data_IF_047076071797
#
_entry.id   IF_047076071797
#
_cell.length_a   1.000
_cell.length_b   1.000
_cell.length_c   1.000
_cell.angle_alpha   90.00
_cell.angle_beta   90.00
_cell.angle_gamma   90.00
#
_symmetry.space_group_name_H-M   'P 1'
#
loop_
_entity.id
_entity.type
_entity.pdbx_description
1 polymer ?
#
# COMPACT_ATOMS: atom_id res chain seq x y z
N UNK A 1 -22.06 1.27 7.56
CA UNK A 1 -21.22 0.31 7.02
C UNK A 1 -20.90 -1.25 7.46
N UNK A 2 -20.20 -0.68 8.74
CA UNK A 2 -19.14 -1.31 8.89
C UNK A 2 -19.69 -2.34 10.49
N UNK A 3 -21.00 -1.82 11.23
CA UNK A 3 -21.57 -1.59 12.35
C UNK A 3 -22.32 -3.81 12.13
N UNK A 4 -21.92 -4.25 13.27
CA UNK A 4 -22.28 -5.31 13.43
C UNK A 4 -21.50 -6.27 12.38
N UNK A 5 -20.39 -5.92 12.07
CA UNK A 5 -19.79 -6.78 10.67
C UNK A 5 -18.24 -7.50 11.37
N UNK A 6 -18.01 -8.31 10.50
CA UNK A 6 -16.70 -9.44 10.72
C UNK A 6 -15.85 -9.03 9.13
N UNK A 7 -14.71 -8.15 9.74
CA UNK A 7 -13.42 -7.96 9.28
C UNK A 7 -12.44 -9.12 9.05
N UNK A 8 -11.80 -9.59 8.01
CA UNK A 8 -10.38 -10.16 8.15
C UNK A 8 -9.55 -9.20 7.65
N UNK A 9 -8.44 -9.21 8.41
CA UNK A 9 -7.03 -8.78 7.97
C UNK A 9 -6.17 -9.46 7.65
N UNK A 10 -5.58 -9.98 6.47
CA UNK A 10 -4.37 -10.76 6.42
C UNK A 10 -3.12 -9.96 6.24
N UNK A 11 -2.40 -10.24 6.90
CA UNK A 11 -0.43 -9.81 7.21
C UNK A 11 -1.34 -9.04 8.24
N UNK A 12 -1.72 -8.64 8.92
CA UNK A 12 -2.62 -8.36 10.07
C UNK A 12 -1.54 -7.89 10.98
N UNK A 13 -0.96 -8.72 11.43
CA UNK A 13 0.62 -8.41 12.81
C UNK A 13 1.54 -7.40 11.74
N UNK A 14 1.70 -6.81 10.38
CA UNK A 14 2.43 -6.15 9.99
C UNK A 14 1.69 -4.45 10.36
N UNK A 15 2.46 -3.62 10.00
CA UNK A 15 2.46 -2.11 10.26
C UNK A 15 1.26 -1.66 9.95
N UNK A 16 0.96 -1.79 8.17
CA UNK A 16 -0.38 -1.35 7.50
C UNK A 16 -1.59 -2.42 8.74
N UNK A 17 -1.61 -3.76 8.52
CA UNK A 17 -2.60 -4.32 8.87
C UNK A 17 -3.31 -3.75 10.36
N UNK A 18 -2.03 -3.74 11.12
CA UNK A 18 -2.37 -2.84 12.64
C UNK A 18 -2.99 -1.62 12.20
N UNK A 19 -2.58 -0.62 11.77
CA UNK A 19 -2.82 0.71 11.54
C UNK A 19 -4.31 0.37 10.82
N UNK A 20 -5.02 -0.53 10.34
CA UNK A 20 -6.03 -0.74 10.09
C UNK A 20 -6.99 -1.38 11.32
N UNK A 21 -6.12 -1.96 12.05
CA UNK A 21 -6.83 -2.70 12.88
C UNK A 21 -7.28 -1.31 14.26
N UNK A 22 -6.58 -0.74 14.10
CA UNK A 22 -6.54 0.31 15.06
C UNK A 22 -7.84 1.26 14.96
N UNK A 23 -8.11 1.82 13.40
CA UNK A 23 -8.66 2.52 13.08
C UNK A 23 -10.48 1.65 13.50
N UNK A 24 -10.46 0.47 13.22
CA UNK A 24 -11.79 -0.12 13.20
C UNK A 24 -12.50 -0.70 14.47
N UNK A 25 -11.12 -0.81 15.63
CA UNK A 25 -11.48 -1.07 16.99
C UNK A 25 -12.55 -0.20 17.23
N UNK A 26 -12.42 0.99 17.34
CA UNK A 26 -13.16 2.56 17.91
C UNK A 26 -14.47 2.76 17.10
N UNK A 27 -14.99 1.25 16.27
CA UNK A 27 -16.30 1.69 15.22
C UNK A 27 -17.22 0.44 16.18
N UNK A 28 -18.42 0.30 15.76
CA UNK A 28 -19.19 -0.46 16.25
C UNK A 28 -19.04 -1.80 15.17
N UNK A 29 -17.47 -2.37 14.93
CA UNK A 29 -17.45 -3.78 14.30
C UNK A 29 -17.92 -4.54 15.11
N UNK A 30 -17.95 -6.00 14.85
CA UNK A 30 -18.42 -6.82 15.73
C UNK A 30 -17.20 -8.06 16.46
N UNK A 31 -16.58 -7.99 15.13
CA UNK A 31 -15.26 -8.66 15.17
C UNK A 31 -14.37 -8.50 14.19
N UNK A 32 -13.27 -8.43 14.52
CA UNK A 32 -11.62 -8.33 13.34
C UNK A 32 -10.96 -9.97 13.60
N UNK A 33 -11.03 -10.26 12.51
CA UNK A 33 -9.83 -11.54 12.40
C UNK A 33 -8.70 -10.89 11.77
N UNK A 34 -7.42 -11.19 12.71
CA UNK A 34 -6.10 -10.94 12.33
C UNK A 34 -5.27 -12.72 11.98
N UNK A 35 -5.19 -12.87 10.51
CA UNK A 35 -4.67 -13.86 9.79
C UNK A 35 -3.02 -13.32 9.54
N UNK A 36 -2.27 -14.21 10.12
CA UNK A 36 -1.02 -14.24 9.96
C UNK A 36 0.00 -15.35 10.10
N UNK A 37 1.18 -15.65 9.35
CA UNK A 37 2.12 -16.63 9.96
C UNK A 37 2.66 -16.74 11.65
N UNK A 38 2.93 -15.33 11.94
CA UNK A 38 3.69 -15.13 13.08
C UNK A 38 3.02 -15.49 14.39
N UNK A 39 3.25 -16.44 14.83
CA UNK A 39 2.57 -16.30 15.97
C UNK A 39 2.91 -15.67 17.01
N UNK A 40 4.08 -15.22 17.06
CA UNK A 40 4.51 -14.31 18.40
C UNK A 40 4.10 -12.84 18.26
N UNK A 41 4.17 -12.42 17.07
CA UNK A 41 3.59 -11.10 17.09
C UNK A 41 2.02 -11.30 17.40
N UNK A 42 1.43 -11.96 17.27
CA UNK A 42 -0.28 -12.67 17.48
C UNK A 42 -0.25 -11.95 18.59
N UNK A 43 0.32 -13.43 19.53
CA UNK A 43 0.66 -13.49 21.01
C UNK A 43 0.77 -11.93 21.37
N UNK A 44 1.75 -11.64 20.87
CA UNK A 44 2.42 -9.82 21.47
C UNK A 44 1.38 -8.52 21.38
N UNK A 45 0.51 -8.85 19.89
CA UNK A 45 -1.10 -8.16 19.69
C UNK A 45 -1.85 -8.45 20.98
N UNK A 46 -1.88 -10.14 21.17
CA UNK A 46 -2.70 -10.31 22.16
C UNK A 46 -2.71 -9.86 23.76
N UNK A 47 -1.90 -9.78 23.95
CA UNK A 47 -1.74 -8.97 25.51
C UNK A 47 -1.51 -7.62 25.35
N UNK A 48 -1.09 -6.96 23.98
CA UNK A 48 -1.13 -5.28 23.87
C UNK A 48 -2.81 -4.94 23.76
N UNK A 49 -3.26 -5.24 23.13
CA UNK A 49 -4.68 -5.00 22.71
C UNK A 49 -5.79 -5.41 23.92
N UNK A 50 -5.49 -6.60 24.25
CA UNK A 50 -6.39 -7.49 25.46
C UNK A 50 -8.22 -7.20 24.78
N UNK A 51 -8.33 -7.61 23.78
CA UNK A 51 -9.41 -6.60 23.16
C UNK A 51 -10.45 -8.08 22.73
N UNK A 52 -11.86 -8.07 23.54
CA UNK A 52 -12.50 -9.54 22.47
C UNK A 52 -13.06 -9.68 21.14
N UNK A 53 -13.06 -8.29 20.62
CA UNK A 53 -13.05 -8.14 19.14
C UNK A 53 -12.14 -8.51 18.37
N UNK A 54 -11.07 -9.07 18.71
CA UNK A 54 -9.90 -9.27 18.13
C UNK A 54 -9.77 -11.02 18.13
N UNK A 55 -9.85 -11.36 17.05
CA UNK A 55 -9.85 -13.09 16.72
C UNK A 55 -8.05 -13.42 15.96
N UNK A 56 -7.21 -14.14 16.60
CA UNK A 56 -6.02 -14.63 16.29
C UNK A 56 -6.53 -15.71 15.21
N UNK A 57 -5.87 -15.70 14.09
CA UNK A 57 -5.84 -17.06 13.49
C UNK A 57 -4.69 -17.20 12.47
N UNK A 58 -3.67 -18.20 13.16
CA UNK A 58 -2.38 -18.46 12.62
C UNK A 58 -2.67 -19.31 11.27
N UNK A 59 -2.13 -18.70 10.39
CA UNK A 59 -2.01 -19.20 8.46
C UNK A 59 -1.39 -18.67 7.63
N UNK A 60 -1.29 -19.43 6.75
CA UNK A 60 -0.79 -18.84 5.15
C UNK A 60 -1.00 -18.57 4.11
N UNK A 61 -1.22 -17.35 3.22
CA UNK A 61 -2.09 -16.76 2.79
C UNK A 61 -1.67 -17.71 1.03
N UNK A 62 -0.54 -18.38 1.10
CA UNK A 62 -0.34 -19.32 0.21
C UNK A 62 -1.25 -20.96 0.18
N UNK A 63 -1.58 -21.36 0.92
CA UNK A 63 -2.50 -22.05 2.07
C UNK A 63 -4.00 -21.75 1.84
N UNK A 64 -4.96 -22.12 0.72
CA UNK A 64 -5.94 -22.20 0.70
C UNK A 64 -6.90 -22.04 1.43
N UNK A 65 -6.75 -23.49 2.02
CA UNK A 65 -8.05 -24.10 2.96
C UNK A 65 -7.49 -23.74 4.33
N UNK A 66 -6.38 -22.96 5.23
CA UNK A 66 -6.20 -22.20 6.12
C UNK A 66 -6.91 -20.85 5.99
N UNK A 67 -6.82 -20.33 4.81
CA UNK A 67 -7.56 -19.28 4.24
C UNK A 67 -8.94 -19.05 3.85
N UNK A 68 -9.52 -20.17 3.66
CA UNK A 68 -11.31 -20.54 3.16
C UNK A 68 -11.62 -20.66 4.82
N UNK A 69 -11.08 -21.23 5.62
CA UNK A 69 -11.21 -21.89 6.92
C UNK A 69 -11.71 -20.16 7.91
N UNK A 70 -10.48 -19.21 7.66
CA UNK A 70 -10.48 -18.04 8.71
C UNK A 70 -11.49 -17.26 7.88
N UNK A 71 -12.07 -17.41 6.50
CA UNK A 71 -12.90 -16.40 6.28
C UNK A 71 -14.29 -16.67 6.52
N UNK A 72 -14.87 -17.73 6.56
CA UNK A 72 -16.16 -18.41 7.44
C UNK A 72 -16.99 -17.13 8.11
N UNK A 73 -17.82 -16.22 7.24
CA UNK A 73 -18.85 -15.81 8.27
C UNK A 73 -18.05 -14.21 8.11
N UNK A 74 -16.89 -13.90 7.36
CA UNK A 74 -16.33 -12.88 6.73
C UNK A 74 -17.52 -11.81 6.45
N UNK A 75 -17.30 -11.14 6.30
CA UNK A 75 -18.25 -9.47 5.68
C UNK A 75 -17.29 -8.94 4.32
N UNK A 76 -16.25 -8.35 4.94
CA UNK A 76 -15.02 -7.42 4.82
C UNK A 76 -13.86 -8.24 4.79
N UNK A 77 -13.10 -7.93 3.51
CA UNK A 77 -11.40 -8.35 3.96
C UNK A 77 -10.91 -7.69 3.19
N UNK A 78 -9.62 -7.44 4.00
CA UNK A 78 -8.21 -6.90 3.99
C UNK A 78 -7.10 -7.40 3.47
N UNK A 79 -6.63 -7.76 2.16
CA UNK A 79 -5.35 -8.27 1.62
C UNK A 79 -4.08 -7.68 1.55
N UNK A 80 -3.56 -7.67 2.57
CA UNK A 80 -2.17 -6.69 3.09
C UNK A 80 -1.19 -8.11 3.34
N UNK A 81 -1.35 -9.44 3.26
CA UNK A 81 -0.25 -10.00 3.42
C UNK A 81 0.59 -9.93 2.08
N UNK A 82 1.92 -9.88 2.11
CA UNK A 82 2.91 -9.29 1.35
C UNK A 82 4.43 -9.59 1.14
N UNK A 83 5.26 -10.11 0.34
CA UNK A 83 6.85 -9.94 0.59
C UNK A 83 6.64 -8.26 -0.58
N UNK A 84 7.43 -7.67 0.91
CA UNK A 84 7.51 -6.04 0.10
C UNK A 84 9.31 -5.41 -0.01
N UNK A 85 9.61 -6.57 0.21
CA UNK A 85 11.59 -6.00 0.46
C UNK A 85 12.19 -6.13 -1.11
N UNK A 86 12.25 -5.22 -1.62
CA UNK A 86 12.89 -5.18 -3.05
C UNK A 86 14.15 -6.24 -2.76
N UNK A 87 15.39 -5.70 -2.03
CA UNK A 87 15.86 -7.32 -2.47
C UNK A 87 15.69 -8.48 -2.19
N UNK A 88 14.98 -8.96 -1.40
CA UNK A 88 14.24 -10.16 -1.03
C UNK A 88 13.65 -10.96 -2.14
N UNK A 89 13.11 -10.15 -2.27
CA UNK A 89 11.69 -10.54 -4.13
C UNK A 89 12.47 -10.21 -4.98
N UNK A 90 13.88 -9.67 -5.24
CA UNK A 90 14.98 -10.39 -6.63
C UNK A 90 15.70 -11.69 -6.52
N UNK A 91 15.97 -11.73 -5.00
CA UNK A 91 16.88 -13.27 -4.26
C UNK A 91 16.04 -14.31 -4.18
N UNK A 92 14.56 -13.95 -4.15
CA UNK A 92 13.45 -15.28 -3.95
C UNK A 92 12.32 -14.69 -4.41
N UNK A 93 12.37 -14.57 -6.19
CA UNK A 93 11.02 -14.38 -6.86
C UNK A 93 10.15 -15.01 -6.98
N UNK A 94 10.05 -16.63 -7.11
CA UNK A 94 9.61 -17.45 -6.81
C UNK A 94 8.50 -17.21 -5.50
N UNK A 95 8.85 -16.90 -4.31
CA UNK A 95 8.44 -16.49 -3.32
C UNK A 95 7.41 -15.05 -2.99
N UNK A 96 8.08 -14.19 -3.94
CA UNK A 96 6.99 -13.53 -4.48
C UNK A 96 6.08 -13.72 -5.20
N UNK A 97 5.88 -14.20 -6.15
CA UNK A 97 5.07 -14.74 -6.94
C UNK A 97 4.20 -15.82 -5.87
N UNK A 98 4.20 -16.76 -5.33
CA UNK A 98 3.75 -17.99 -4.75
C UNK A 98 2.56 -16.76 -3.38
N UNK A 99 3.30 -15.70 -2.27
CA UNK A 99 2.97 -14.69 -1.44
C UNK A 99 1.75 -14.16 -2.49
N UNK A 100 2.39 -13.30 -2.92
CA UNK A 100 1.74 -11.83 -3.48
C UNK A 100 0.92 -11.85 -4.26
N UNK A 101 0.95 -13.13 -5.62
CA UNK A 101 0.47 -13.30 -6.63
C UNK A 101 -0.32 -14.57 -6.00
N UNK A 102 -0.30 -15.64 -5.97
CA UNK A 102 -1.00 -17.11 -5.85
C UNK A 102 -1.78 -16.85 -4.27
N UNK A 103 -1.31 -16.47 -3.24
CA UNK A 103 -1.54 -16.13 -2.00
C UNK A 103 -2.75 -15.27 -2.61
N UNK A 104 -2.48 -13.72 -2.80
CA UNK A 104 -3.90 -13.19 -3.05
C UNK A 104 -5.09 -14.11 -3.42
N UNK A 105 -4.73 -14.65 -4.64
CA UNK A 105 -5.58 -15.52 -5.83
C UNK A 105 -6.57 -16.05 -4.34
N UNK A 106 -5.74 -16.81 -3.82
CA UNK A 106 -6.24 -17.96 -2.68
C UNK A 106 -7.29 -16.56 -1.95
N UNK A 107 -6.93 -15.78 -1.30
CA UNK A 107 -7.56 -15.16 -0.31
C UNK A 107 -9.17 -14.27 -1.60
N UNK A 108 -9.16 -14.34 -2.94
CA UNK A 108 -10.04 -13.80 -3.47
C UNK A 108 -10.77 -14.69 -3.67
N UNK A 109 -10.31 -16.58 -4.40
CA UNK A 109 -11.25 -17.73 -4.51
C UNK A 109 -11.84 -17.97 -3.03
N UNK A 110 -11.36 -17.94 -1.62
CA UNK A 110 -11.81 -18.27 -0.35
C UNK A 110 -13.09 -16.85 0.20
N UNK A 111 -12.85 -15.84 -0.61
CA UNK A 111 -13.80 -14.62 -0.55
C UNK A 111 -14.98 -15.05 -1.08
N UNK A 112 -14.94 -15.40 -2.30
CA UNK A 112 -15.72 -15.20 -3.21
C UNK A 112 -16.79 -16.48 -3.06
N UNK A 113 -15.95 -17.87 -2.62
CA UNK A 113 -17.14 -19.08 -2.12
C UNK A 113 -17.48 -18.59 -0.81
N UNK A 114 -17.32 -18.07 -0.17
CA UNK A 114 -17.58 -17.18 1.13
C UNK A 114 -18.76 -16.24 1.20
N UNK A 115 -19.02 -15.44 -0.04
CA UNK A 115 -19.31 -14.48 -0.18
C UNK A 115 -19.35 -13.60 0.52
N UNK A 116 -18.29 -13.11 0.46
CA UNK A 116 -17.39 -12.04 1.52
C UNK A 116 -18.02 -10.40 0.63
N UNK A 117 -18.42 -9.33 1.20
CA UNK A 117 -19.34 -8.52 0.31
C UNK A 117 -18.22 -7.35 0.01
N UNK A 118 -16.84 -7.49 0.28
CA UNK A 118 -16.05 -6.65 -0.32
C UNK A 118 -14.46 -6.91 0.11
N UNK A 119 -13.71 -6.88 -1.16
CA UNK A 119 -12.25 -7.32 -0.66
C UNK A 119 -11.21 -5.84 -0.86
N UNK A 120 -10.57 -5.60 -0.54
CA UNK A 120 -9.41 -4.69 -0.80
C UNK A 120 -8.57 -5.16 -0.78
N UNK A 121 -7.37 -5.22 -2.04
CA UNK A 121 -6.38 -5.56 -2.20
C UNK A 121 -5.45 -4.88 -2.14
N UNK A 122 -4.34 -4.48 -1.40
CA UNK A 122 -3.30 -3.85 -0.61
C UNK A 122 -2.32 -3.60 -2.20
N UNK A 123 -2.00 -2.87 -3.01
CA UNK A 123 -1.08 -2.89 -3.82
C UNK A 123 0.12 -1.36 -3.60
N UNK A 124 0.47 -0.76 -4.72
CA UNK A 124 2.00 0.30 -4.69
C UNK A 124 2.16 1.46 -5.59
N UNK A 125 2.66 1.62 -5.79
CA UNK A 125 3.40 2.37 -6.79
C UNK A 125 4.45 2.07 -7.62
N UNK A 126 4.87 0.83 -7.39
CA UNK A 126 5.96 -0.22 -7.68
C UNK A 126 5.57 -1.14 -8.34
N UNK A 127 3.92 -1.16 -8.98
CA UNK A 127 3.05 -2.03 -9.68
C UNK A 127 3.07 -1.48 -10.84
N UNK A 128 3.37 0.09 -11.11
CA UNK A 128 3.03 1.01 -12.39
C UNK A 128 4.24 0.75 -12.74
N UNK A 129 4.76 -0.05 -14.07
CA UNK A 129 5.84 0.35 -14.62
C UNK A 129 7.07 -0.11 -13.97
N UNK A 130 6.47 -1.95 -13.56
CA UNK A 130 7.59 -2.21 -12.70
C UNK A 130 8.83 -2.80 -12.92
N UNK A 131 9.98 -2.59 -12.65
CA UNK A 131 11.19 -2.77 -12.91
C UNK A 131 12.14 -3.60 -11.74
N UNK A 132 11.35 -4.53 -10.99
CA UNK A 132 11.92 -5.25 -9.57
C UNK A 132 10.90 -6.43 -9.69
N UNK A 133 11.23 -7.76 -9.19
CA UNK A 133 10.43 -8.89 -8.72
C UNK A 133 9.39 -8.39 -7.71
N UNK A 134 9.18 -8.14 -6.83
CA UNK A 134 8.32 -7.14 -5.96
C UNK A 134 7.25 -6.34 -6.63
N UNK A 135 7.52 -5.11 -7.38
CA UNK A 135 7.13 -4.04 -8.16
C UNK A 135 6.08 -5.46 -9.12
N UNK A 136 6.42 -6.20 -10.18
CA UNK A 136 6.17 -7.03 -10.89
C UNK A 136 5.11 -8.26 -10.32
N UNK A 137 5.42 -8.58 -9.11
CA UNK A 137 3.99 -9.55 -8.84
C UNK A 137 2.95 -9.11 -8.16
N UNK A 138 3.31 -7.37 -7.57
CA UNK A 138 2.46 -6.46 -7.43
C UNK A 138 1.09 -6.56 -8.58
N UNK A 139 1.92 -6.09 -9.50
CA UNK A 139 1.39 -5.44 -10.49
C UNK A 139 0.56 -6.58 -11.27
N UNK A 140 0.74 -7.90 -11.16
CA UNK A 140 0.43 -8.99 -11.61
C UNK A 140 -0.98 -9.39 -10.44
N UNK A 141 -0.74 -9.10 -9.33
CA UNK A 141 -1.45 -9.58 -7.86
C UNK A 141 -3.36 -8.16 -8.74
N UNK A 142 -2.86 -7.53 -9.28
CA UNK A 142 -3.75 -6.42 -9.15
C UNK A 142 -4.43 -6.70 -10.70
N UNK A 143 -3.87 -7.49 -11.76
CA UNK A 143 -4.63 -8.20 -13.00
C UNK A 143 -5.53 -9.30 -12.36
N UNK A 144 -4.49 -9.96 -11.55
CA UNK A 144 -5.69 -11.44 -10.99
C UNK A 144 -6.75 -10.95 -10.46
N UNK A 145 -6.89 -10.11 -9.25
CA UNK A 145 -7.96 -8.86 -8.97
C UNK A 145 -8.48 -8.73 -9.60
N UNK A 146 -8.36 -8.06 -10.80
CA UNK A 146 -9.51 -7.15 -11.93
C UNK A 146 -10.11 -8.73 -12.68
N UNK A 147 -9.10 -9.72 -12.89
CA UNK A 147 -9.76 -10.51 -13.61
C UNK A 147 -11.09 -11.17 -12.45
N UNK A 148 -10.63 -11.83 -11.40
CA UNK A 148 -11.71 -12.16 -10.88
C UNK A 148 -12.86 -11.17 -10.24
N UNK A 149 -12.94 -10.04 -10.28
CA UNK A 149 -13.89 -9.19 -10.21
C UNK A 149 -14.48 -9.12 -11.69
N UNK A 150 -14.76 -9.33 -12.60
CA UNK A 150 -15.34 -9.57 -13.73
C UNK A 150 -16.50 -10.83 -13.60
N UNK A 151 -16.83 -11.42 -12.82
CA UNK A 151 -17.72 -11.80 -12.65
C UNK A 151 -18.61 -11.49 -11.25
N UNK A 152 -18.41 -10.28 -10.72
CA UNK A 152 -18.83 -10.00 -9.65
C UNK A 152 -19.93 -9.04 -9.91
N UNK A 153 -20.57 -8.39 -10.89
CA UNK A 153 -21.72 -7.91 -11.42
C UNK A 153 -23.02 -8.62 -11.32
N UNK A 154 -23.75 -7.97 -10.53
CA UNK A 154 -25.14 -8.30 -10.05
C UNK A 154 -24.88 -8.86 -8.97
N UNK A 155 -23.98 -9.73 -7.93
CA UNK A 155 -24.07 -10.39 -6.90
C UNK A 155 -23.89 -9.49 -5.66
N UNK A 156 -23.38 -8.24 -5.25
CA UNK A 156 -23.15 -7.22 -4.51
C UNK A 156 -21.92 -7.82 -3.97
N UNK A 157 -20.79 -8.40 -4.28
CA UNK A 157 -19.68 -8.45 -4.15
C UNK A 157 -18.65 -7.30 -4.78
N UNK A 158 -17.86 -6.88 -4.31
CA UNK A 158 -17.19 -6.05 -4.93
C UNK A 158 -15.42 -6.42 -4.63
N UNK A 159 -14.32 -6.77 -5.65
CA UNK A 159 -12.86 -6.82 -5.00
C UNK A 159 -12.51 -5.56 -5.57
N UNK A 160 -11.64 -5.17 -4.88
CA UNK A 160 -10.90 -3.48 -5.50
C UNK A 160 -10.01 -3.11 -4.90
N UNK A 161 -8.48 -2.82 -5.65
CA UNK A 161 -7.36 -2.33 -5.24
C UNK A 161 -7.52 -0.81 -4.56
N UNK A 162 -6.16 -1.02 -3.68
CA UNK A 162 -5.61 0.58 -3.17
C UNK A 162 -4.38 0.92 -3.77
N UNK A 163 -3.98 1.58 -4.38
CA UNK A 163 -2.71 2.05 -4.95
C UNK A 163 -2.67 3.33 -4.53
N UNK A 164 -0.95 3.18 -3.10
CA UNK A 164 -0.20 4.36 -2.79
C UNK A 164 1.47 4.44 -3.06
N UNK A 165 2.07 5.19 -2.45
CA UNK A 165 3.29 5.99 -2.60
C UNK A 165 4.05 5.43 -1.56
N UNK A 166 5.10 6.05 -1.39
CA UNK A 166 5.75 5.69 -0.16
C UNK A 166 5.22 6.00 1.23
N UNK A 167 4.89 5.40 2.21
CA UNK A 167 4.59 5.18 3.81
C UNK A 167 5.57 5.92 4.23
N UNK A 168 5.39 7.06 5.05
CA UNK A 168 6.86 7.50 5.51
C UNK A 168 6.97 6.43 7.30
N UNK A 169 8.40 6.76 7.29
CA UNK A 169 8.15 5.53 8.90
C UNK A 169 8.27 4.54 8.71
N UNK A 170 8.03 3.95 7.29
CA UNK A 170 7.94 2.67 7.32
C UNK A 170 8.94 1.82 7.47
N UNK A 171 8.84 0.66 8.48
CA UNK A 171 10.14 -0.12 8.77
C UNK A 171 10.99 -0.14 7.39
N UNK A 172 12.36 0.08 7.70
CA UNK A 172 13.24 -0.12 6.32
C UNK A 172 13.56 0.79 5.55
N UNK A 173 12.73 1.85 5.83
CA UNK A 173 12.37 2.76 4.57
C UNK A 173 13.43 4.44 5.19
N UNK A 174 13.92 5.42 4.19
CA UNK A 174 14.75 6.33 4.37
C UNK A 174 15.01 6.98 5.74
N UNK A 175 13.47 7.33 6.14
CA UNK A 175 13.09 8.51 7.51
C UNK A 175 13.87 7.89 8.60
N UNK A 176 13.63 6.55 8.91
CA UNK A 176 14.59 5.83 9.82
C UNK A 176 16.11 5.92 9.79
N UNK A 177 16.52 5.32 8.88
CA UNK A 177 17.58 5.21 8.14
C UNK A 177 18.36 7.08 8.82
N UNK A 178 17.61 8.00 8.01
CA UNK A 178 18.44 9.17 8.01
C UNK A 178 18.37 9.85 9.86
N UNK A 179 17.28 9.12 10.58
CA UNK A 179 16.93 9.74 12.21
C UNK A 179 18.64 8.55 12.55
N UNK A 180 18.69 7.49 12.28
CA UNK A 180 19.88 6.70 12.75
C UNK A 180 21.37 7.08 12.73
N UNK A 181 21.52 8.01 11.04
CA UNK A 181 22.27 8.87 10.92
C UNK A 181 22.82 9.78 11.78
N UNK A 182 21.18 10.58 11.62
CA UNK A 182 21.61 11.74 12.32
C UNK A 182 22.30 11.31 13.69
N UNK A 183 21.52 10.68 14.57
CA UNK A 183 21.93 10.34 16.10
C UNK A 183 23.62 9.75 15.85
N UNK A 184 23.48 8.89 15.25
CA UNK A 184 24.67 8.57 15.05
C UNK A 184 26.53 9.36 14.73
N UNK A 185 26.09 10.99 14.44
CA UNK A 185 27.02 11.64 14.19
C UNK A 185 27.75 11.34 12.73
N UNK A 186 26.67 10.56 12.20
CA UNK A 186 27.52 9.82 10.87
C UNK A 186 26.96 11.11 9.76
N UNK A 187 27.30 11.05 8.33
CA UNK A 187 26.99 11.40 7.32
C UNK A 187 25.39 10.69 6.86
N UNK A 188 24.24 11.72 6.55
CA UNK A 188 23.30 11.32 5.74
C UNK A 188 23.54 11.00 4.11
N UNK A 189 23.38 9.80 3.83
CA UNK A 189 23.60 9.29 2.85
C UNK A 189 22.31 9.09 2.02
N UNK A 190 22.56 9.88 0.70
CA UNK A 190 21.48 10.19 -0.08
C UNK A 190 21.60 9.03 -1.70
N UNK A 191 21.15 8.82 -2.02
CA UNK A 191 21.50 7.80 -3.51
C UNK A 191 21.14 9.43 -4.89
N UNK A 192 20.38 10.16 -4.65
CA UNK A 192 20.56 10.90 -5.66
C UNK A 192 19.51 12.22 -5.21
N UNK A 193 20.19 13.47 -5.25
CA UNK A 193 19.34 14.56 -4.70
C UNK A 193 17.82 15.40 -5.39
N UNK A 194 17.67 14.53 -6.73
CA UNK A 194 16.59 15.17 -7.21
C UNK A 194 15.71 13.81 -6.91
N UNK A 195 15.88 12.55 -6.83
CA UNK A 195 15.26 12.01 -6.74
C UNK A 195 13.85 12.16 -5.90
N UNK A 196 12.55 11.98 -6.52
CA UNK A 196 11.36 12.22 -5.81
C UNK A 196 10.93 10.68 -5.57
N UNK A 197 9.78 11.08 -3.94
CA UNK A 197 8.95 10.17 -3.29
C UNK A 197 7.64 10.75 -2.57
N UNK A 198 6.97 10.02 -3.16
CA UNK A 198 5.72 10.28 -2.64
C UNK A 198 5.17 10.30 -0.83
N UNK A 199 4.82 11.27 -0.25
CA UNK A 199 4.87 11.45 1.52
C UNK A 199 3.73 11.69 1.55
N UNK A 200 3.67 10.50 2.40
CA UNK A 200 2.49 10.05 3.12
C UNK A 200 2.18 9.41 4.53
N UNK A 201 1.34 9.66 5.13
CA UNK A 201 1.18 9.07 6.24
C UNK A 201 0.63 7.69 5.94
N UNK A 202 0.79 6.64 7.32
CA UNK A 202 0.06 5.79 7.50
C UNK A 202 -1.50 5.91 7.33
N UNK A 203 -1.92 7.01 8.03
CA UNK A 203 -3.44 6.97 8.52
C UNK A 203 -4.05 7.44 7.12
N UNK A 204 -2.99 8.81 6.07
CA UNK A 204 -4.02 8.48 4.89
C UNK A 204 -3.91 7.30 4.14
N UNK A 205 -2.75 6.45 4.02
CA UNK A 205 -3.10 5.49 3.69
C UNK A 205 -4.36 4.11 3.89
N UNK A 206 -4.93 4.49 5.52
CA UNK A 206 -5.86 3.59 5.89
C UNK A 206 -7.20 4.17 5.28
N UNK A 207 -6.69 5.58 5.46
CA UNK A 207 -8.04 6.51 5.00
C UNK A 207 -8.68 5.87 3.04
N UNK A 208 -7.70 6.01 2.45
CA UNK A 208 -7.74 5.43 0.79
C UNK A 208 -8.30 3.63 1.17
N UNK A 209 -7.89 3.37 2.20
CA UNK A 209 -8.51 1.53 2.01
C UNK A 209 -10.39 1.64 2.65
N UNK A 210 -10.40 2.85 3.61
CA UNK A 210 -11.82 2.70 4.25
C UNK A 210 -12.51 3.71 3.35
N UNK A 211 -12.42 4.27 2.15
CA UNK A 211 -12.64 5.01 0.89
C UNK A 211 -13.27 4.10 0.04
N UNK A 212 -11.74 2.98 -0.09
CA UNK A 212 -12.01 1.91 -1.22
C UNK A 212 -13.20 0.83 -0.50
N UNK A 213 -13.35 0.82 0.50
CA UNK A 213 -14.35 -0.35 1.35
C UNK A 213 -16.17 -0.02 0.93
N UNK A 214 -16.13 1.86 0.92
CA UNK A 214 -17.07 2.59 1.14
C UNK A 214 -17.76 2.71 -0.69
N UNK A 215 -16.62 2.99 -1.54
CA UNK A 215 -17.39 3.52 -3.02
C UNK A 215 -16.86 2.68 -4.48
N UNK A 216 -15.88 1.11 -3.81
CA UNK A 216 -15.55 0.62 -4.59
C UNK A 216 -16.19 -0.38 -5.52
N UNK A 217 -16.43 -0.26 -6.79
CA UNK A 217 -17.07 -1.20 -7.64
C UNK A 217 -16.16 -2.61 -7.84
N UNK A 218 -16.58 -3.73 -8.72
CA UNK A 218 -15.84 -4.79 -8.88
C UNK A 218 -14.51 -4.36 -9.81
N UNK A 219 -13.83 -4.60 -9.57
CA UNK A 219 -12.11 -4.50 -10.66
C UNK A 219 -11.53 -2.90 -10.14
N UNK A 220 -12.52 -1.95 -9.52
CA UNK A 220 -11.77 -1.03 -9.25
C UNK A 220 -10.61 -0.74 -8.66
N UNK A 221 -9.57 0.21 -9.19
CA UNK A 221 -8.43 0.64 -8.28
C UNK A 221 -8.53 1.81 -8.19
N UNK A 222 -8.48 2.34 -6.47
CA UNK A 222 -8.15 3.67 -5.69
C UNK A 222 -6.75 4.05 -5.62
N UNK A 223 -6.30 5.15 -6.13
CA UNK A 223 -5.08 5.74 -5.71
C UNK A 223 -4.93 6.78 -4.97
N UNK A 224 -3.75 6.92 -3.91
CA UNK A 224 -4.02 8.10 -3.48
C UNK A 224 -3.42 9.31 -4.01
N UNK A 225 -3.96 10.67 -3.93
CA UNK A 225 -3.10 11.82 -4.41
C UNK A 225 -2.38 12.00 -3.59
N UNK A 226 -0.81 12.46 -3.36
CA UNK A 226 -0.18 12.90 -2.52
C UNK A 226 0.96 13.31 -3.14
N UNK A 227 1.14 14.56 -2.16
CA UNK A 227 1.97 15.30 -2.45
C UNK A 227 3.79 14.45 -1.94
N UNK A 228 4.92 15.30 -2.86
CA UNK A 228 6.17 14.62 -3.08
C UNK A 228 7.32 15.49 -2.35
N UNK A 229 7.87 15.04 -1.93
CA UNK A 229 9.89 16.02 -1.90
C UNK A 229 10.75 15.50 -2.32
N UNK A 230 11.99 15.74 -2.41
CA UNK A 230 13.24 15.35 -3.35
C UNK A 230 13.90 14.82 -1.65
N UNK A 231 14.28 13.90 -2.18
CA UNK A 231 15.52 13.11 -0.93
C UNK A 231 16.30 13.93 -0.41
N UNK A 232 16.78 14.89 -1.21
CA UNK A 232 17.72 16.35 -0.27
C UNK A 232 16.56 17.36 0.24
N UNK A 233 15.79 17.71 -0.07
CA UNK A 233 14.84 18.02 0.88
C UNK A 233 14.16 17.33 2.07
N UNK A 234 13.80 16.10 1.57
CA UNK A 234 13.63 15.07 3.08
C UNK A 234 14.63 15.43 4.03
N UNK A 235 15.94 14.92 3.56
CA UNK A 235 17.38 15.06 4.50
C UNK A 235 17.99 16.41 5.01
N UNK A 236 17.59 17.17 4.47
CA UNK A 236 17.67 18.96 5.01
C UNK A 236 16.77 19.36 6.26
N UNK A 237 15.16 18.87 5.88
CA UNK A 237 13.75 18.81 6.28
C UNK A 237 14.03 18.20 7.99
N UNK A 238 14.82 16.66 8.13
CA UNK A 238 15.22 15.99 9.30
C UNK A 238 16.64 16.61 10.37
N UNK A 239 17.76 16.97 9.26
CA UNK A 239 18.91 17.93 9.82
C UNK A 239 18.12 19.30 10.63
N UNK A 240 17.11 20.03 10.39
CA UNK A 240 16.74 20.74 10.94
C UNK A 240 15.84 20.96 11.83
N UNK A 241 14.70 19.59 11.65
CA UNK A 241 14.34 19.52 12.92
C UNK A 241 14.92 18.64 13.88
N UNK A 242 16.20 18.40 13.91
CA UNK A 242 17.10 17.71 14.75
C UNK A 242 17.92 18.53 15.40
N UNK A 243 17.83 19.71 15.00
CA UNK A 243 19.23 20.60 14.97
C UNK A 243 20.56 20.07 15.18
N UNK A 244 20.68 19.17 13.88
CA UNK A 244 22.03 18.61 13.53
C UNK A 244 22.91 19.14 12.41
N UNK A 245 24.22 18.97 12.40
CA UNK A 245 25.31 19.47 11.53
C UNK A 245 25.67 18.23 10.42
N UNK A 246 24.80 17.26 10.14
CA UNK A 246 26.08 16.59 9.71
C UNK A 246 25.91 16.42 8.35
N UNK A 247 27.24 16.20 7.61
CA UNK A 247 27.07 15.64 6.06
C UNK A 247 26.30 15.13 5.45
N UNK A 248 25.47 15.66 4.53
CA UNK A 248 24.78 14.77 3.41
C UNK A 248 25.79 14.68 2.26
N UNK A 249 26.33 12.97 2.06
CA UNK A 249 26.68 12.48 1.32
C UNK A 249 25.97 11.89 0.09
N UNK A 250 26.36 12.19 -1.12
CA UNK A 250 25.86 11.67 -2.69
C UNK A 250 26.33 10.14 -2.90
N UNK A 251 25.89 8.72 -2.34
CA UNK A 251 26.30 8.03 -2.67
C UNK A 251 25.90 7.08 -3.99
N UNK A 252 25.36 7.62 -4.92
CA UNK A 252 24.67 6.86 -5.98
C UNK A 252 23.34 5.97 -6.22
N UNK A 253 22.68 6.02 -7.02
CA UNK A 253 21.53 5.72 -7.42
C UNK A 253 21.55 3.89 -7.32
N UNK A 254 20.95 2.77 -6.42
CA UNK A 254 20.77 2.02 -6.34
C UNK A 254 20.58 1.06 -7.27
N UNK A 255 20.29 -0.33 -7.58
CA UNK A 255 20.03 -1.13 -8.51
C UNK A 255 18.40 -1.22 -8.28
N UNK A 256 17.56 -1.19 -9.30
CA UNK A 256 16.18 -1.51 -9.25
C UNK A 256 15.41 -0.30 -8.10
N UNK A 257 16.38 0.94 -8.16
CA UNK A 257 15.37 2.31 -7.62
C UNK A 257 14.84 3.33 -8.73
N UNK A 258 13.70 3.52 -9.13
CA UNK A 258 13.33 4.64 -9.88
C UNK A 258 13.95 5.98 -9.28
N UNK A 259 13.91 6.69 -10.16
CA UNK A 259 14.23 8.34 -9.76
C UNK A 259 12.79 8.81 -9.52
N UNK A 260 11.68 8.51 -9.93
CA UNK A 260 10.56 8.99 -9.69
C UNK A 260 9.50 8.28 -9.39
N UNK A 261 8.67 7.99 -8.69
CA UNK A 261 7.80 6.92 -8.96
C UNK A 261 6.26 7.32 -9.52
N UNK A 262 5.43 6.33 -10.37
CA UNK A 262 4.60 6.20 -10.66
C UNK A 262 3.19 6.25 -9.90
N UNK A 263 2.19 6.21 -9.85
CA UNK A 263 1.08 5.82 -9.43
C UNK A 263 0.09 5.72 -10.27
N UNK A 264 -0.34 6.31 -11.55
CA UNK A 264 -1.29 6.42 -12.22
C UNK A 264 -0.94 6.58 -13.96
N UNK A 265 -0.76 5.18 -14.39
CA UNK A 265 0.22 5.27 -15.61
C UNK A 265 -0.80 6.00 -16.97
N UNK A 266 0.08 6.68 -18.86
CA UNK A 266 -1.14 6.97 -19.12
C UNK A 266 -1.66 6.50 -19.92
N UNK A 267 -1.84 5.32 -19.81
CA UNK A 267 -3.46 4.41 -20.17
C UNK A 267 -4.33 4.19 -19.07
N UNK A 268 -4.01 4.67 -17.98
CA UNK A 268 -5.09 4.52 -16.45
C UNK A 268 -5.67 5.82 -16.40
N UNK A 269 -4.89 6.81 -16.71
CA UNK A 269 -4.78 8.13 -16.64
C UNK A 269 -6.11 8.69 -17.63
N UNK A 270 -6.58 8.13 -19.09
CA UNK A 270 -7.43 8.42 -20.03
C UNK A 270 -8.56 8.48 -19.44
N UNK A 271 -8.70 6.85 -18.18
CA UNK A 271 -9.79 6.48 -17.81
C UNK A 271 -10.34 6.99 -16.33
N UNK A 272 -9.33 7.25 -15.62
CA UNK A 272 -9.18 7.62 -14.25
C UNK A 272 -10.16 8.72 -13.99
N UNK A 273 -10.72 9.16 -13.06
CA UNK A 273 -11.95 9.63 -12.55
C UNK A 273 -10.98 10.50 -11.35
N UNK A 274 -11.24 11.65 -11.27
CA UNK A 274 -10.56 12.85 -10.01
C UNK A 274 -12.01 12.48 -9.01
N UNK A 275 -11.60 12.39 -7.85
CA UNK A 275 -12.12 12.26 -7.11
C UNK A 275 -11.78 12.83 -5.66
N UNK A 276 -11.41 14.09 -6.19
CA UNK A 276 -10.54 15.01 -5.13
C UNK A 276 -9.25 14.48 -4.76
N UNK A 277 -9.35 13.98 -3.36
CA UNK A 277 -8.14 13.40 -2.87
C UNK A 277 -7.64 12.10 -3.37
N UNK A 278 -8.31 11.11 -4.22
CA UNK A 278 -8.27 9.92 -5.18
C UNK A 278 -8.29 10.14 -6.58
N UNK A 279 -8.03 9.52 -7.11
CA UNK A 279 -8.11 8.80 -8.35
C UNK A 279 -8.76 7.84 -8.24
N UNK A 280 -10.07 7.41 -9.33
CA UNK A 280 -10.26 6.22 -9.50
C UNK A 280 -9.81 5.44 -10.61
N UNK A 281 -9.59 4.16 -10.74
CA UNK A 281 -9.04 3.65 -12.09
C UNK A 281 -10.26 2.51 -12.15
N UNK A 282 -11.26 2.82 -13.16
CA UNK A 282 -12.31 1.68 -13.28
C UNK A 282 -12.05 0.41 -14.25
N UNK A 283 -12.19 -0.70 -13.57
CA UNK A 283 -11.93 -2.10 -14.12
C UNK A 283 -11.84 -1.81 -15.99
N UNK A 284 -11.09 -2.64 -16.82
CA UNK A 284 -11.00 -2.85 -17.65
C UNK A 284 -12.14 -3.94 -18.54
N UNK A 285 -13.16 -3.54 -18.49
CA UNK A 285 -14.37 -3.99 -18.86
C UNK A 285 -14.19 -4.87 -20.72
N UNK A 286 -13.82 -4.33 -21.40
CA UNK A 286 -13.52 -5.06 -22.33
C UNK A 286 -13.10 -6.87 -22.37
N UNK A 287 -13.92 -7.16 -23.56
CA UNK A 287 -14.41 -8.77 -23.60
C UNK A 287 -12.84 -9.19 -24.63
N UNK A 288 -12.67 -10.34 -24.83
CA UNK A 288 -11.77 -10.60 -25.71
C UNK A 288 -11.95 -11.04 -27.15
N UNK A 289 -12.33 -9.83 -27.33
CA UNK A 289 -12.80 -9.65 -28.90
C UNK A 289 -11.47 -8.86 -29.86
N UNK A 290 -10.81 -10.12 -30.11
CA UNK A 290 -9.26 -9.88 -30.84
C UNK A 290 -9.66 -9.06 -31.94
N UNK A 291 -10.51 -8.68 -32.66
CA UNK A 291 -10.69 -7.48 -33.69
C UNK A 291 -10.95 -6.28 -33.35
N UNK A 292 -11.55 -6.02 -32.67
CA UNK A 292 -11.40 -4.96 -31.93
C UNK A 292 -10.21 -4.61 -30.78
N UNK A 293 -9.80 -5.37 -30.79
CA UNK A 293 -8.14 -5.27 -29.81
C UNK A 293 -7.17 -4.62 -30.79
N UNK A 294 -6.75 -5.24 -32.02
CA UNK A 294 -6.30 -4.99 -33.46
C UNK A 294 -6.28 -3.60 -33.70
N UNK A 295 -7.62 -2.98 -34.08
CA UNK A 295 -8.39 -2.26 -34.80
C UNK A 295 -8.38 -1.07 -34.12
N UNK A 296 -9.15 -0.94 -33.22
CA UNK A 296 -9.72 0.25 -32.71
C UNK A 296 -8.59 0.57 -31.32
N UNK A 297 -7.32 1.64 -31.77
CA UNK A 297 -6.58 2.52 -30.68
C UNK A 297 -7.19 3.43 -30.04
N UNK A 298 -6.38 3.71 -28.73
CA UNK A 298 -7.00 5.07 -27.72
C UNK A 298 -6.07 6.02 -27.96
N UNK A 299 -6.61 7.18 -29.02
CA UNK A 299 -5.52 8.19 -29.70
C UNK A 299 -5.07 9.06 -28.22
N UNK A 300 -5.61 9.08 -27.02
CA UNK A 300 -5.53 10.18 -26.59
C UNK A 300 -4.09 9.55 -25.21
N UNK A 301 -3.97 8.45 -25.44
CA UNK A 301 -2.59 7.88 -24.56
C UNK A 301 -1.73 8.83 -25.08
N UNK A 302 -1.19 8.80 -25.98
CA UNK A 302 -0.02 9.70 -26.80
C UNK A 302 0.12 11.58 -25.93
N UNK A 303 -0.96 11.74 -25.83
CA UNK A 303 -1.16 13.31 -25.48
C UNK A 303 -1.05 12.91 -23.70
N UNK A 304 -1.70 12.06 -23.12
CA UNK A 304 -1.76 11.79 -21.77
C UNK A 304 -0.77 12.05 -20.80
N UNK A 305 -0.75 12.65 -19.48
CA UNK A 305 0.85 12.52 -18.90
C UNK A 305 0.36 11.61 -17.62
N UNK A 306 0.99 10.56 -17.42
CA UNK A 306 1.26 10.12 -16.41
C UNK A 306 1.14 10.72 -15.08
N UNK A 307 0.37 10.19 -13.86
CA UNK A 307 0.84 10.89 -12.05
C UNK A 307 2.02 10.29 -11.82
N UNK A 308 3.02 11.24 -11.39
CA UNK A 308 4.38 10.88 -10.72
C UNK A 308 4.41 11.17 -9.56
N UNK A 309 5.50 11.33 -8.97
CA UNK A 309 5.96 12.00 -7.96
C UNK A 309 6.77 12.67 -8.20
N UNK A 310 7.14 13.74 -9.28
CA UNK A 310 7.51 14.67 -10.07
C UNK A 310 6.77 15.48 -10.86
N UNK A 311 5.41 14.99 -11.02
CA UNK A 311 4.52 16.21 -11.28
C UNK A 311 3.20 16.65 -10.26
N UNK A 312 3.15 16.24 -9.41
CA UNK A 312 2.36 16.10 -8.00
C UNK A 312 2.92 17.21 -7.03
N UNK A 313 2.39 18.18 -6.55
CA UNK A 313 2.64 19.12 -5.24
C UNK A 313 4.02 18.58 -4.57
N UNK A 314 4.53 19.33 -5.17
CA UNK A 314 6.43 19.25 -4.51
C UNK A 314 6.64 20.38 -2.83
N UNK A 315 7.03 19.25 -2.06
CA UNK A 315 7.02 20.17 -0.87
C UNK A 315 8.40 20.62 -0.81
N UNK A 316 8.57 21.82 -0.19
CA UNK A 316 9.61 22.76 0.36
C UNK A 316 9.90 21.74 1.71
N UNK A 317 11.00 22.40 2.26
CA UNK A 317 11.54 21.96 3.52
C UNK A 317 10.63 22.60 4.54
N UNK A 318 9.81 23.60 4.46
CA UNK A 318 8.88 23.78 5.66
C UNK A 318 7.83 22.83 5.68
N UNK A 319 7.38 22.51 4.86
CA UNK A 319 5.73 21.76 4.23
C UNK A 319 6.18 20.27 4.79
N UNK A 320 7.71 19.67 4.49
CA UNK A 320 8.23 18.70 5.26
C UNK A 320 8.62 18.18 6.23
N UNK A 321 8.84 19.19 7.15
CA UNK A 321 9.00 19.12 8.36
C UNK A 321 7.88 19.21 8.78
N UNK A 322 6.44 20.12 8.88
CA UNK A 322 5.09 19.94 9.35
C UNK A 322 4.78 18.79 9.10
N UNK A 323 4.81 17.53 7.79
CA UNK A 323 4.37 16.66 7.45
C UNK A 323 4.79 15.22 8.54
N UNK A 324 6.48 15.69 9.10
CA UNK A 324 7.33 14.68 9.75
C UNK A 324 7.00 14.75 10.85
N UNK A 325 6.45 16.18 11.41
CA UNK A 325 6.00 16.02 13.08
C UNK A 325 4.31 15.51 13.36
N UNK A 326 3.75 15.19 12.20
CA UNK A 326 2.72 14.57 11.94
C UNK A 326 3.72 12.65 12.51
N UNK A 327 4.46 12.25 12.46
CA UNK A 327 4.92 11.20 12.76
C UNK A 327 5.02 10.95 14.27
N UNK A 328 4.83 9.64 15.13
CA UNK A 328 5.01 9.21 16.15
C UNK A 328 6.71 9.29 16.65
N UNK A 329 7.29 8.25 15.39
CA UNK A 329 9.02 8.45 15.52
C UNK A 329 9.60 9.72 15.90
N UNK A 330 8.86 10.80 15.17
CA UNK A 330 9.65 12.01 14.79
C UNK A 330 9.27 13.26 16.01
N UNK A 331 8.03 12.94 16.46
CA UNK A 331 7.25 13.63 17.00
C UNK A 331 7.74 13.08 18.99
N UNK A 332 7.97 12.19 18.83
CA UNK A 332 8.25 12.07 20.52
C UNK A 332 10.01 12.26 20.69
N UNK A 333 10.52 12.04 19.69
CA UNK A 333 11.95 12.85 19.83
C UNK A 333 12.86 13.94 19.65
N UNK A 334 12.12 14.86 18.92
CA UNK A 334 11.97 16.29 18.50
C UNK A 334 10.93 16.81 20.16
N UNK A 335 10.09 16.35 20.52
CA UNK A 335 9.58 17.14 21.66
C UNK A 335 9.94 16.81 23.03
N UNK A 336 11.13 15.83 22.88
CA UNK A 336 11.82 15.71 24.10
C UNK A 336 12.94 17.05 24.77
N UNK A 337 13.76 17.07 23.49
CA UNK A 337 14.66 18.75 23.46
C UNK A 337 13.92 19.80 23.63
N UNK A 338 12.64 20.23 23.65
CA UNK A 338 12.01 21.72 23.87
C UNK A 338 11.85 21.67 25.58
#
# INVERSE_FOLDING_TARGET
MFTNKTLLITGGTGSFGNAVLRRFLNTDIKEIRIFSRDEKKQDDMRQYYNNPKIKYYIGDVRNYESVYSAMKGVDYAFQAAALKQVPSCEFFPTEAVRTNVLGCENVLNAALENKVKRVIVLSTDKAVYPINAMGMSKALSEKVMVAKSRNLNGTGMAFCGTRYGNVMASRGSVIPLFIEQIKKGKPITITDPHMTRYMMTLDDAVDLVLFAFKNGNPGDIFVQKSPAATIEVLAHALLELYNAGNEVKIIGTRHGEKLYETLVNREEMVKAEDLGNYFRIPADTRDLNYNRFFIEGESEIAQMEEYTSHNTHRLNINETKELLLKLDVVKSEVGQKV
#
